data_IF_007273238877
#
_entry.id   IF_007273238877
#
_cell.length_a   1.000
_cell.length_b   1.000
_cell.length_c   1.000
_cell.angle_alpha   90.00
_cell.angle_beta   90.00
_cell.angle_gamma   90.00
#
_symmetry.space_group_name_H-M   'P 1'
#
loop_
_entity.id
_entity.type
_entity.pdbx_description
1 polymer ?
#
# COMPACT_ATOMS: atom_id res chain seq x y z
N UNK A 1 -13.50 -5.33 -37.65
CA UNK A 1 -12.23 -6.35 -36.66
C UNK A 1 -11.06 -5.38 -36.42
N UNK A 2 -10.35 -5.56 -34.99
CA UNK A 2 -9.54 -4.52 -34.20
C UNK A 2 -9.52 -3.20 -34.25
N UNK A 3 -10.01 -2.92 -32.92
CA UNK A 3 -9.71 -2.11 -32.21
C UNK A 3 -8.87 -2.42 -30.75
N UNK A 4 -7.77 -2.88 -30.98
CA UNK A 4 -6.89 -2.81 -30.21
C UNK A 4 -5.51 -2.57 -29.43
N UNK A 5 -6.04 -0.78 -28.85
CA UNK A 5 -5.55 -0.10 -28.63
C UNK A 5 -4.52 -0.29 -27.23
N UNK A 6 -3.57 -1.35 -27.70
CA UNK A 6 -2.73 -2.09 -26.57
C UNK A 6 -1.59 -0.90 -26.65
N UNK A 7 -1.60 0.19 -25.60
CA UNK A 7 -0.79 0.85 -25.54
C UNK A 7 -1.18 1.44 -23.78
N UNK A 8 -0.64 0.85 -22.96
CA UNK A 8 -1.35 1.20 -21.54
C UNK A 8 -0.30 1.67 -20.96
N UNK A 9 0.88 2.11 -20.80
CA UNK A 9 1.95 3.35 -21.09
C UNK A 9 1.37 4.42 -22.01
N UNK A 10 1.05 5.69 -21.59
CA UNK A 10 1.15 6.54 -22.27
C UNK A 10 2.60 7.48 -22.21
N UNK A 11 3.12 7.60 -21.02
CA UNK A 11 4.43 7.76 -21.32
C UNK A 11 5.34 6.84 -19.73
N UNK A 12 6.11 6.05 -20.55
CA UNK A 12 6.63 5.09 -19.67
C UNK A 12 7.33 5.70 -18.94
N UNK A 13 8.17 6.73 -18.21
CA UNK A 13 8.66 7.04 -17.19
C UNK A 13 8.13 7.80 -16.07
N UNK A 14 7.19 8.27 -16.31
CA UNK A 14 6.15 8.92 -15.32
C UNK A 14 5.49 7.56 -14.30
N UNK A 15 4.82 7.04 -15.17
CA UNK A 15 3.72 5.58 -14.61
C UNK A 15 4.69 4.75 -14.38
N UNK A 16 5.78 4.19 -14.58
CA UNK A 16 7.31 3.29 -13.86
C UNK A 16 7.54 3.69 -13.31
N UNK A 17 8.37 4.95 -12.38
CA UNK A 17 8.80 5.86 -11.24
C UNK A 17 7.61 5.30 -10.12
N UNK A 18 6.58 6.17 -10.33
CA UNK A 18 5.27 6.02 -9.57
C UNK A 18 5.13 4.89 -9.05
N UNK A 19 4.62 3.67 -9.93
CA UNK A 19 4.34 2.50 -9.87
C UNK A 19 5.47 1.72 -8.96
N UNK A 20 6.71 1.74 -8.90
CA UNK A 20 7.72 1.43 -8.85
C UNK A 20 7.69 1.62 -6.99
N UNK A 21 7.50 2.97 -6.66
CA UNK A 21 7.67 3.86 -5.65
C UNK A 21 6.96 3.43 -4.74
N UNK A 22 5.41 2.68 -5.27
CA UNK A 22 3.95 2.05 -4.49
C UNK A 22 4.11 1.18 -4.11
N UNK A 23 4.84 0.34 -5.38
CA UNK A 23 5.33 -1.18 -5.07
C UNK A 23 6.47 -1.36 -4.16
N UNK A 24 7.28 -0.56 -4.13
CA UNK A 24 8.00 -0.70 -3.00
C UNK A 24 7.52 -0.35 -1.67
N UNK A 25 6.91 0.60 -1.27
CA UNK A 25 6.00 0.57 -0.21
C UNK A 25 5.48 -0.34 0.30
N UNK A 26 4.66 -0.65 -0.43
CA UNK A 26 3.44 -2.24 -0.17
C UNK A 26 4.18 -3.63 -0.25
N UNK A 27 5.35 -3.37 -0.93
CA UNK A 27 6.40 -5.10 -0.32
C UNK A 27 7.08 -4.92 0.90
N UNK A 28 7.25 -3.45 1.49
CA UNK A 28 8.13 -3.43 2.58
C UNK A 28 6.60 -3.80 3.74
N UNK A 29 5.61 -3.01 3.11
CA UNK A 29 4.20 -2.90 4.06
C UNK A 29 3.94 -4.62 4.49
N UNK A 30 3.98 -5.33 3.00
CA UNK A 30 3.31 -6.82 2.83
C UNK A 30 5.03 -7.49 3.81
N UNK A 31 5.80 -7.37 3.80
CA UNK A 31 6.81 -8.26 4.01
C UNK A 31 6.81 -8.09 5.83
N UNK A 32 6.97 -6.86 6.12
CA UNK A 32 7.06 -6.14 7.80
C UNK A 32 5.42 -6.67 8.23
N UNK A 33 4.63 -7.30 7.60
CA UNK A 33 2.99 -8.07 8.16
C UNK A 33 3.95 -9.18 8.23
N UNK A 34 4.06 -9.61 6.99
CA UNK A 34 4.32 -11.48 6.61
C UNK A 34 4.80 -12.17 8.44
N UNK A 35 6.30 -11.26 8.26
CA UNK A 35 7.42 -11.50 9.20
C UNK A 35 6.96 -11.56 10.88
N UNK A 36 6.04 -10.55 11.04
CA UNK A 36 5.27 -10.13 12.13
C UNK A 36 4.27 -11.81 12.12
N UNK A 37 3.50 -11.92 11.67
CA UNK A 37 2.59 -13.31 11.77
C UNK A 37 3.02 -14.36 11.43
N UNK A 38 3.94 -14.28 10.73
CA UNK A 38 5.29 -15.67 10.71
C UNK A 38 5.53 -16.09 12.25
N UNK A 39 6.34 -14.59 12.84
CA UNK A 39 6.76 -15.08 14.34
C UNK A 39 5.84 -15.55 15.21
N UNK A 40 4.43 -14.40 15.67
CA UNK A 40 3.58 -14.94 15.94
C UNK A 40 2.78 -16.12 16.06
N UNK A 41 2.75 -16.58 14.53
CA UNK A 41 1.59 -17.80 14.69
C UNK A 41 2.70 -19.09 15.09
N UNK A 42 4.75 -18.70 14.37
CA UNK A 42 4.89 -19.82 14.92
C UNK A 42 5.62 -20.02 16.33
N UNK A 43 5.79 -18.78 16.81
CA UNK A 43 6.21 -18.44 18.40
C UNK A 43 4.71 -18.92 19.48
N UNK A 44 3.37 -19.00 18.97
CA UNK A 44 2.40 -19.46 19.83
C UNK A 44 2.38 -21.08 19.71
N UNK A 45 2.74 -21.86 18.32
CA UNK A 45 2.82 -22.92 18.04
C UNK A 45 3.43 -23.37 19.06
N UNK A 46 5.05 -22.92 18.48
CA UNK A 46 6.50 -23.70 19.45
C UNK A 46 6.20 -23.60 21.07
N UNK A 47 5.16 -22.96 21.74
CA UNK A 47 5.09 -22.66 23.10
C UNK A 47 4.32 -23.34 23.40
N UNK A 48 2.63 -23.80 22.28
CA UNK A 48 2.05 -25.26 22.91
C UNK A 48 2.49 -26.24 22.77
N UNK A 49 3.83 -26.23 22.16
CA UNK A 49 4.72 -27.91 21.90
C UNK A 49 5.61 -28.10 22.82
N UNK A 50 6.55 -26.64 23.12
CA UNK A 50 7.21 -26.97 24.44
C UNK A 50 7.03 -26.72 25.82
N UNK A 51 5.56 -26.99 26.24
CA UNK A 51 5.22 -27.13 27.50
C UNK A 51 5.77 -28.64 27.85
N UNK A 52 6.94 -28.59 28.76
CA UNK A 52 7.52 -29.84 29.21
C UNK A 52 5.99 -30.74 29.92
N UNK A 53 5.07 -29.99 30.35
CA UNK A 53 3.79 -30.95 30.99
C UNK A 53 3.38 -32.25 29.93
N UNK A 54 3.08 -31.55 28.47
CA UNK A 54 2.44 -32.92 27.93
C UNK A 54 3.63 -34.02 27.68
N UNK A 55 4.45 -33.56 27.37
CA UNK A 55 5.65 -35.00 27.75
C UNK A 55 5.92 -35.74 29.00
N UNK A 56 5.95 -34.72 30.17
CA UNK A 56 5.73 -35.16 31.36
C UNK A 56 4.02 -36.10 31.75
N UNK A 57 3.13 -35.72 31.38
CA UNK A 57 1.82 -36.27 31.42
C UNK A 57 1.32 -37.49 30.88
N UNK A 58 1.71 -37.11 29.25
CA UNK A 58 1.92 -38.63 28.42
C UNK A 58 2.80 -39.91 28.55
N UNK A 59 4.26 -39.34 29.44
CA UNK A 59 4.85 -40.39 29.98
C UNK A 59 4.17 -41.07 31.35
N UNK A 60 3.98 -40.16 32.06
CA UNK A 60 3.43 -40.51 33.40
C UNK A 60 1.91 -41.21 33.09
N UNK A 61 1.24 -40.96 32.38
CA UNK A 61 -0.32 -42.35 31.48
C UNK A 61 0.57 -43.08 31.25
N UNK A 62 1.41 -43.43 30.56
CA UNK A 62 2.05 -44.45 29.49
C UNK A 62 2.73 -45.37 31.24
N UNK A 63 3.45 -45.09 32.03
CA UNK A 63 3.59 -45.66 33.02
C UNK A 63 2.65 -46.40 33.48
N UNK A 64 1.58 -45.42 34.88
CA UNK A 64 0.65 -46.04 34.96
C UNK A 64 -0.03 -47.07 34.24
N UNK A 65 -0.16 -46.93 33.39
CA UNK A 65 -1.12 -47.91 32.28
C UNK A 65 -0.06 -49.36 32.37
N UNK A 66 1.32 -49.04 32.03
CA UNK A 66 2.40 -50.70 32.52
C UNK A 66 1.84 -50.63 33.70
N UNK A 67 1.76 -49.89 34.74
CA UNK A 67 1.63 -50.21 35.86
C UNK A 67 0.61 -51.37 36.51
N UNK A 68 -0.47 -50.36 36.17
CA UNK A 68 -1.60 -51.20 36.12
C UNK A 68 -2.12 -52.66 35.67
N UNK A 69 -1.39 -52.50 33.73
CA UNK A 69 -1.18 -54.18 33.21
C UNK A 69 -0.36 -55.12 33.94
N UNK A 70 0.28 -54.44 34.69
CA UNK A 70 0.91 -55.41 35.19
C UNK A 70 0.58 -56.08 36.72
N UNK A 71 -0.18 -55.39 37.38
CA UNK A 71 -1.04 -55.39 38.45
C UNK A 71 -2.59 -56.04 38.06
N UNK A 72 -3.01 -56.21 36.64
CA UNK A 72 -4.30 -56.93 36.24
C UNK A 72 -3.87 -58.49 36.65
N UNK A 73 -2.56 -59.29 36.18
CA UNK A 73 -2.29 -60.45 36.31
C UNK A 73 -3.08 -61.22 37.13
N UNK A 74 -3.11 -60.33 38.93
CA UNK A 74 -3.56 -61.16 39.64
C UNK A 74 -5.19 -61.09 40.49
N UNK A 75 -6.11 -60.02 39.70
CA UNK A 75 -7.60 -59.91 40.37
C UNK A 75 -8.93 -59.97 40.25
N UNK A 76 -9.79 -59.97 39.71
CA UNK A 76 -10.61 -60.15 39.03
C UNK A 76 -11.95 -58.95 39.80
N UNK A 77 -12.04 -57.71 39.19
CA UNK A 77 -13.46 -57.08 39.01
C UNK A 77 -14.15 -56.38 40.53
N UNK A 78 -14.60 -54.80 40.31
CA UNK A 78 -15.48 -54.84 39.72
C UNK A 78 -14.93 -52.67 39.55
N UNK A 79 -15.06 -52.41 38.14
CA UNK A 79 -15.42 -51.49 37.34
C UNK A 79 -15.51 -50.32 37.74
N UNK A 80 -15.72 -49.69 38.77
CA UNK A 80 -14.97 -48.43 39.70
C UNK A 80 -13.88 -47.65 38.94
N UNK A 81 -13.03 -48.31 38.61
CA UNK A 81 -11.73 -47.56 37.81
C UNK A 81 -12.24 -46.56 36.44
N UNK A 82 -12.54 -47.07 36.04
CA UNK A 82 -12.83 -46.38 34.74
C UNK A 82 -13.71 -44.72 35.11
N UNK A 83 -14.44 -44.92 35.97
CA UNK A 83 -15.14 -43.76 36.20
C UNK A 83 -14.08 -42.35 36.67
N UNK A 84 -12.95 -42.96 37.22
CA UNK A 84 -11.58 -42.53 38.24
C UNK A 84 -11.20 -41.82 37.13
N UNK A 85 -10.82 -42.79 36.42
CA UNK A 85 -10.04 -42.51 34.80
C UNK A 85 -10.45 -41.47 34.33
N UNK A 86 -12.00 -41.33 34.07
CA UNK A 86 -12.92 -40.22 33.24
C UNK A 86 -12.96 -39.28 33.85
N UNK A 87 -13.15 -38.95 34.72
CA UNK A 87 -12.84 -37.78 35.75
C UNK A 87 -11.10 -37.54 35.81
N UNK A 88 -10.62 -38.17 35.93
CA UNK A 88 -9.36 -37.20 35.67
C UNK A 88 -8.86 -36.84 34.05
N UNK A 89 -9.30 -37.51 33.19
CA UNK A 89 -9.11 -37.01 31.81
C UNK A 89 -10.14 -35.70 31.33
N UNK A 90 -11.50 -35.23 32.11
CA UNK A 90 -12.16 -34.63 32.45
C UNK A 90 -11.62 -33.18 33.29
N UNK A 91 -10.86 -33.31 34.04
CA UNK A 91 -9.95 -32.14 35.10
C UNK A 91 -8.86 -31.97 34.23
N UNK A 92 -7.89 -33.25 33.22
CA UNK A 92 -6.89 -32.57 32.81
C UNK A 92 -7.74 -31.76 31.23
N UNK A 93 -8.89 -31.50 31.09
CA UNK A 93 -9.47 -31.22 29.89
C UNK A 93 -9.93 -29.77 30.49
N UNK A 94 -10.62 -29.40 31.53
CA UNK A 94 -10.49 -28.25 32.02
C UNK A 94 -9.31 -27.15 32.28
N UNK A 95 -7.92 -28.19 32.70
CA UNK A 95 -7.10 -27.34 32.24
C UNK A 95 -6.30 -26.83 31.24
N UNK A 96 -6.58 -27.90 30.61
CA UNK A 96 -6.36 -27.78 28.83
C UNK A 96 -6.99 -26.52 28.48
N UNK A 97 -8.28 -26.37 29.06
CA UNK A 97 -8.76 -25.25 28.60
C UNK A 97 -8.97 -23.97 28.90
N UNK A 98 -8.31 -23.93 30.37
CA UNK A 98 -7.48 -22.70 30.86
C UNK A 98 -6.21 -22.46 29.85
N UNK A 99 -5.54 -23.17 29.72
CA UNK A 99 -3.97 -22.89 29.26
C UNK A 99 -4.23 -22.45 27.51
N UNK A 100 -5.22 -22.78 27.03
CA UNK A 100 -5.62 -22.52 25.40
C UNK A 100 -5.98 -21.60 25.74
N UNK A 101 -6.99 -20.77 26.75
CA UNK A 101 -7.67 -20.05 26.79
C UNK A 101 -6.50 -18.62 27.08
N UNK A 102 -5.48 -18.60 27.90
CA UNK A 102 -3.97 -18.47 28.25
C UNK A 102 -3.53 -17.71 26.84
N UNK A 103 -3.09 -18.97 26.25
CA UNK A 103 -2.52 -19.00 24.85
C UNK A 103 -3.30 -18.04 24.18
N UNK A 104 -4.36 -18.34 23.70
CA UNK A 104 -5.57 -17.82 22.89
C UNK A 104 -5.21 -16.47 23.39
N UNK A 105 -5.33 -16.05 24.61
CA UNK A 105 -5.53 -14.15 24.71
C UNK A 105 -3.99 -13.53 24.72
N UNK A 106 -3.21 -14.29 24.78
CA UNK A 106 -2.14 -13.73 24.59
C UNK A 106 -1.02 -13.76 23.18
N UNK A 107 -1.73 -14.45 22.50
CA UNK A 107 -1.83 -14.12 21.12
C UNK A 107 -2.66 -13.14 20.75
N UNK A 108 -3.77 -13.07 21.17
CA UNK A 108 -4.62 -11.94 20.42
C UNK A 108 -4.14 -10.78 20.55
N UNK A 109 -3.65 -10.42 21.86
CA UNK A 109 -3.03 -9.16 22.47
C UNK A 109 -1.79 -8.78 21.50
N UNK A 110 -0.79 -9.76 21.13
CA UNK A 110 0.08 -9.59 20.16
C UNK A 110 -0.70 -9.26 18.80
N UNK A 111 -1.51 -9.78 18.15
CA UNK A 111 -1.93 -9.71 17.20
C UNK A 111 -2.68 -8.56 17.25
N UNK A 112 -3.27 -7.86 18.08
CA UNK A 112 -3.60 -6.89 18.29
C UNK A 112 -2.70 -5.26 17.61
N UNK A 113 -2.05 -5.45 18.93
CA UNK A 113 -0.61 -4.98 18.44
C UNK A 113 0.15 -4.47 17.38
N UNK A 114 0.53 -5.57 16.88
CA UNK A 114 0.57 -5.86 15.09
C UNK A 114 -0.02 -5.51 14.31
N UNK A 115 -1.39 -5.21 14.55
CA UNK A 115 -2.60 -4.80 12.91
C UNK A 115 -2.28 -3.46 13.76
N UNK A 116 -2.31 -2.76 14.97
CA UNK A 116 -2.38 -1.02 15.03
C UNK A 116 -0.84 -0.84 14.63
N UNK A 117 0.18 -1.67 14.59
CA UNK A 117 1.46 -1.06 13.89
C UNK A 117 0.90 -0.68 12.07
N UNK A 118 0.66 -2.04 12.08
CA UNK A 118 0.28 -2.15 10.32
C UNK A 118 -0.50 -1.00 10.20
N UNK A 119 -2.08 -0.65 10.40
CA UNK A 119 -2.39 0.57 10.42
C UNK A 119 -2.08 1.78 10.77
N UNK A 120 -1.37 1.75 11.86
CA UNK A 120 -0.06 3.23 11.22
C UNK A 120 1.04 2.89 10.25
N UNK A 121 1.31 1.90 9.69
CA UNK A 121 2.14 1.72 8.59
C UNK A 121 1.58 2.34 7.64
N UNK A 122 0.11 1.67 7.14
CA UNK A 122 -0.71 1.80 6.00
C UNK A 122 -1.29 3.29 5.89
N UNK A 123 -1.21 3.82 6.89
CA UNK A 123 -1.56 5.95 7.20
C UNK A 123 -0.37 6.20 7.28
N UNK A 124 0.18 6.36 7.80
CA UNK A 124 1.63 7.20 6.81
C UNK A 124 2.05 7.35 5.72
N UNK A 125 1.97 5.45 5.12
CA UNK A 125 2.33 5.68 3.67
C UNK A 125 1.05 6.44 2.62
N UNK A 126 0.40 6.42 3.58
CA UNK A 126 -1.11 7.25 2.64
C UNK A 126 -0.61 8.20 2.87
N UNK A 127 -0.16 8.79 3.90
CA UNK A 127 -0.50 10.51 3.82
C UNK A 127 1.00 10.87 3.02
N UNK A 128 2.14 10.62 2.93
CA UNK A 128 3.39 10.20 2.53
C UNK A 128 2.88 10.05 0.58
N UNK A 129 2.52 9.28 0.52
CA UNK A 129 1.78 9.15 -0.93
C UNK A 129 0.96 10.39 -1.53
N UNK A 130 -0.24 10.98 -1.08
CA UNK A 130 -0.68 11.71 -1.11
C UNK A 130 -0.31 12.83 -1.04
N UNK A 131 0.77 13.56 -0.32
CA UNK A 131 1.30 14.92 -0.12
C UNK A 131 2.44 14.55 -1.56
N UNK A 132 2.87 14.02 -1.94
CA UNK A 132 3.82 13.76 -2.89
C UNK A 132 3.08 13.98 -4.51
N UNK A 133 1.94 13.92 -4.75
CA UNK A 133 1.17 13.88 -5.47
C UNK A 133 0.24 15.27 -5.46
N UNK A 134 -0.66 15.45 -4.58
CA UNK A 134 -1.28 16.85 -4.20
C UNK A 134 -0.70 17.66 -4.52
N UNK A 135 0.60 18.47 -4.08
CA UNK A 135 0.90 19.14 -4.09
C UNK A 135 1.59 19.80 -5.78
N UNK A 136 2.03 18.95 -6.65
CA UNK A 136 2.41 19.42 -7.93
C UNK A 136 0.90 19.44 -8.36
N UNK A 137 -0.16 18.99 -8.16
CA UNK A 137 -1.37 19.03 -9.17
C UNK A 137 -1.75 20.61 -8.57
N UNK A 138 -1.54 21.04 -7.35
CA UNK A 138 -2.32 22.51 -6.95
C UNK A 138 -1.30 23.22 -7.73
N UNK A 139 -0.28 23.46 -8.27
CA UNK A 139 0.84 24.11 -8.63
C UNK A 139 0.16 23.72 -10.43
N UNK A 140 -0.42 22.54 -10.80
CA UNK A 140 -0.41 22.67 -12.23
C UNK A 140 -2.16 23.27 -12.47
N UNK A 141 -3.30 23.17 -11.23
CA UNK A 141 -4.54 23.68 -11.33
C UNK A 141 -4.10 25.05 -11.55
N UNK A 142 -3.11 25.71 -10.41
CA UNK A 142 -3.00 27.40 -10.85
C UNK A 142 -2.71 27.97 -12.21
N UNK A 143 -1.29 26.79 -12.51
CA UNK A 143 -0.63 27.29 -13.89
C UNK A 143 -1.76 27.31 -14.77
N UNK A 144 -2.32 26.71 -14.94
CA UNK A 144 -4.26 26.17 -16.07
C UNK A 144 -4.62 27.41 -16.05
N UNK A 145 -5.10 27.83 -14.86
CA UNK A 145 -6.05 28.46 -14.48
C UNK A 145 -5.31 30.01 -15.21
N UNK A 146 -4.79 30.29 -14.41
CA UNK A 146 -3.72 31.42 -15.15
C UNK A 146 -3.67 31.54 -16.67
N UNK A 147 -3.31 30.53 -17.31
CA UNK A 147 -3.23 30.41 -18.55
C UNK A 147 -4.68 30.86 -19.41
N UNK A 148 -5.73 30.31 -18.81
CA UNK A 148 -7.01 30.69 -19.23
C UNK A 148 -7.63 32.08 -18.67
N UNK A 149 -7.06 32.43 -17.86
CA UNK A 149 -6.67 34.32 -17.77
C UNK A 149 -5.66 34.74 -18.65
N UNK A 150 -5.20 34.28 -19.45
CA UNK A 150 -4.72 35.17 -20.23
C UNK A 150 -2.75 35.49 -19.64
N UNK A 151 -2.62 35.00 -18.51
CA UNK A 151 -1.79 34.98 -17.68
C UNK A 151 -0.45 34.19 -18.65
N UNK A 152 0.28 34.48 -20.21
CA UNK A 152 1.15 33.46 -20.57
C UNK A 152 2.44 33.66 -20.14
N UNK A 153 2.97 34.34 -18.68
CA UNK A 153 4.21 34.33 -18.25
C UNK A 153 4.13 33.39 -17.09
N UNK A 154 2.93 32.85 -17.16
CA UNK A 154 2.73 31.71 -15.71
C UNK A 154 4.23 31.07 -16.29
N UNK A 155 5.12 30.58 -15.02
CA UNK A 155 5.86 28.63 -15.36
C UNK A 155 5.57 28.24 -14.12
N UNK A 156 5.51 26.72 -14.40
CA UNK A 156 5.17 25.58 -13.29
C UNK A 156 7.17 24.97 -13.16
N UNK A 157 7.01 25.12 -11.69
CA UNK A 157 8.20 24.54 -10.80
C UNK A 157 7.81 23.96 -9.94
N UNK A 158 8.43 22.31 -10.18
CA UNK A 158 8.08 21.13 -9.13
C UNK A 158 9.44 21.48 -8.29
N UNK A 159 9.41 20.59 -7.30
CA UNK A 159 10.18 20.20 -6.30
C UNK A 159 11.16 18.89 -7.13
N UNK A 160 12.18 18.79 -6.97
CA UNK A 160 13.16 17.67 -7.65
C UNK A 160 12.41 16.53 -7.14
N UNK A 161 12.09 16.02 -6.11
CA UNK A 161 11.34 14.56 -5.98
C UNK A 161 9.81 14.62 -6.26
N UNK A 162 9.47 15.64 -6.48
CA UNK A 162 7.95 15.30 -7.05
C UNK A 162 7.74 14.47 -8.45
N UNK A 163 6.48 14.42 -8.61
CA UNK A 163 6.28 14.09 -9.57
C UNK A 163 5.53 14.60 -10.71
N UNK A 164 5.95 14.64 -12.03
CA UNK A 164 5.05 15.46 -13.07
C UNK A 164 6.12 16.27 -13.96
N UNK A 165 7.55 16.33 -13.67
CA UNK A 165 8.36 17.34 -13.97
C UNK A 165 8.67 17.43 -15.26
N UNK A 166 8.18 16.20 -16.26
CA UNK A 166 7.93 16.41 -17.61
C UNK A 166 6.59 16.80 -18.37
N UNK A 167 5.99 17.41 -17.50
CA UNK A 167 4.42 17.64 -17.60
C UNK A 167 4.63 19.32 -17.51
N UNK A 168 5.17 19.57 -16.46
CA UNK A 168 6.02 20.75 -15.89
C UNK A 168 6.53 21.50 -17.40
N UNK A 169 7.43 20.59 -17.56
CA UNK A 169 8.56 21.19 -18.72
C UNK A 169 8.05 21.55 -20.08
N UNK A 170 6.98 20.70 -20.63
CA UNK A 170 5.74 20.70 -21.86
C UNK A 170 4.63 21.81 -21.62
N UNK A 171 4.66 22.23 -20.06
CA UNK A 171 3.34 22.59 -20.37
C UNK A 171 4.34 24.27 -20.19
N UNK A 172 5.95 24.08 -19.87
CA UNK A 172 6.20 25.76 -20.06
C UNK A 172 6.67 26.03 -21.18
N UNK A 173 7.41 25.19 -22.21
CA UNK A 173 7.43 25.06 -23.38
C UNK A 173 6.09 25.59 -24.47
N UNK A 174 5.01 25.36 -23.69
CA UNK A 174 4.17 25.24 -24.53
C UNK A 174 3.32 26.88 -24.48
N UNK A 175 3.33 27.07 -22.81
CA UNK A 175 3.03 28.16 -22.54
C UNK A 175 4.28 29.63 -23.02
N UNK A 176 5.25 29.43 -23.31
CA UNK A 176 5.85 30.11 -23.47
C UNK A 176 6.02 30.43 -25.34
N UNK A 177 5.71 29.28 -26.00
CA UNK A 177 5.19 30.24 -27.49
C UNK A 177 3.96 30.32 -28.12
N UNK A 178 2.95 30.03 -26.67
CA UNK A 178 1.95 31.04 -27.00
C UNK A 178 2.44 32.52 -26.39
N UNK A 179 3.36 32.57 -25.78
CA UNK A 179 3.67 34.17 -25.14
C UNK A 179 4.49 35.24 -26.41
N UNK A 180 4.98 34.53 -26.58
CA UNK A 180 5.83 34.85 -28.00
C UNK A 180 4.77 35.40 -29.46
N UNK A 181 3.86 34.10 -29.69
CA UNK A 181 3.78 34.43 -30.35
C UNK A 181 2.47 35.43 -30.32
N UNK A 182 1.94 35.76 -29.57
CA UNK A 182 1.23 37.07 -28.52
C UNK A 182 1.95 38.09 -28.73
N UNK A 183 3.05 38.06 -28.29
CA UNK A 183 3.98 38.90 -28.04
C UNK A 183 4.61 40.08 -29.74
N UNK A 184 4.35 38.67 -30.50
CA UNK A 184 4.46 39.01 -31.92
C UNK A 184 3.55 39.66 -32.95
N UNK A 185 2.29 39.44 -32.38
CA UNK A 185 0.88 40.12 -32.41
C UNK A 185 0.79 41.30 -32.22
N UNK A 186 1.16 41.11 -30.70
CA UNK A 186 1.21 42.83 -29.90
C UNK A 186 2.11 43.64 -30.86
N UNK A 187 3.49 43.65 -31.26
CA UNK A 187 4.49 44.38 -31.72
C UNK A 187 4.05 44.46 -33.16
N UNK A 188 3.52 43.64 -34.09
CA UNK A 188 2.82 43.85 -35.77
C UNK A 188 2.01 44.87 -35.65
N UNK A 189 0.86 45.16 -34.31
CA UNK A 189 -0.21 46.00 -34.16
C UNK A 189 0.31 47.21 -33.64
N UNK A 190 1.31 47.47 -33.27
CA UNK A 190 2.06 48.51 -32.39
C UNK A 190 2.85 49.09 -33.61
N UNK A 191 3.93 48.92 -34.45
CA UNK A 191 4.87 48.90 -35.09
C UNK A 191 4.51 48.96 -36.44
N UNK A 192 3.52 48.55 -37.53
CA UNK A 192 2.81 48.26 -38.43
C UNK A 192 2.06 49.25 -39.13
N UNK A 193 2.14 50.25 -39.94
CA UNK A 193 0.88 51.21 -40.85
C UNK A 193 0.09 50.62 -41.08
N UNK A 194 -1.07 51.23 -41.09
CA UNK A 194 -2.64 50.86 -41.68
C UNK A 194 -2.65 50.00 -42.66
N UNK A 195 -1.91 49.98 -43.85
CA UNK A 195 -1.88 49.31 -44.99
C UNK A 195 -1.70 48.10 -44.91
N UNK A 196 -0.60 47.77 -44.28
CA UNK A 196 0.43 46.01 -44.18
C UNK A 196 -0.35 45.46 -42.81
N UNK A 197 -1.38 46.13 -41.97
CA UNK A 197 -1.02 45.53 -40.74
C UNK A 197 -2.18 44.33 -40.71
N UNK A 198 -2.99 44.85 -41.52
CA UNK A 198 -4.09 43.47 -41.73
C UNK A 198 -3.11 41.92 -42.65
N UNK A 199 -2.91 42.20 -43.53
CA UNK A 199 -1.64 40.79 -44.34
C UNK A 199 -0.67 40.30 -43.09
N UNK A 200 -0.04 41.35 -42.22
CA UNK A 200 0.81 40.53 -41.32
C UNK A 200 0.05 39.89 -40.44
N UNK A 201 -0.93 40.61 -39.75
CA UNK A 201 -1.46 39.53 -38.65
C UNK A 201 -2.12 38.39 -39.43
N UNK A 202 -2.56 38.47 -40.84
CA UNK A 202 -2.94 37.13 -41.72
C UNK A 202 -2.42 36.17 -41.60
N UNK A 203 -1.40 36.72 -42.08
CA UNK A 203 0.34 35.52 -41.79
C UNK A 203 0.97 34.97 -40.76
N UNK A 204 0.94 36.08 -39.35
CA UNK A 204 0.93 35.58 -38.02
C UNK A 204 -0.13 34.30 -37.54
N UNK A 205 -1.23 34.55 -38.08
CA UNK A 205 -2.23 33.28 -37.81
C UNK A 205 -2.51 32.69 -38.61
N UNK A 206 -1.62 32.53 -39.67
CA UNK A 206 -1.54 31.32 -40.41
C UNK A 206 -1.06 30.10 -39.87
N UNK A 207 -0.07 30.47 -38.23
CA UNK A 207 0.57 29.21 -37.68
C UNK A 207 -0.44 28.67 -36.88
N UNK A 208 -1.51 29.25 -36.10
CA UNK A 208 -2.27 28.76 -35.44
C UNK A 208 -3.05 28.03 -36.18
N UNK A 209 -3.82 26.78 -36.01
CA UNK A 209 -4.70 25.53 -36.34
C UNK A 209 -5.83 26.02 -35.19
N UNK A 210 -6.99 26.14 -35.63
CA UNK A 210 -8.31 26.32 -34.96
C UNK A 210 -9.58 25.96 -35.13
N UNK A 211 -10.76 25.77 -33.98
CA UNK A 211 -11.94 24.82 -34.69
C UNK A 211 -12.65 25.59 -36.11
N UNK A 212 -12.47 26.56 -36.16
CA UNK A 212 -12.29 27.79 -37.79
C UNK A 212 -12.01 27.17 -38.36
N UNK A 213 -10.81 26.45 -38.48
CA UNK A 213 -10.18 26.01 -39.64
C UNK A 213 -10.34 25.14 -40.48
#
# INVERSE_FOLDING_TARGET
MKNKRRHFFVDKPLQTRFAVYVALILIVVCGISGVGLYYGIWGSVIRSFSDEQIYNEIRMAARIQDYEHSRQVQQPEPELGSLRLFREVDLLSARQREMLAEILESTNKKLLWQALFLIFLVACSSIYLTHKVAGPFVHFRKAFQAAKEGELHTRIHLRKHDEGGAVAAAFNEMIGTFDESVSQLKKIARETPQGDLKKKIETELTRFKTSTD
#
